data_IF_604751875932
#
_entry.id   IF_604751875932
#
_cell.length_a   1.000
_cell.length_b   1.000
_cell.length_c   1.000
_cell.angle_alpha   90.00
_cell.angle_beta   90.00
_cell.angle_gamma   90.00
#
_symmetry.space_group_name_H-M   'P 1'
#
loop_
_entity.id
_entity.type
_entity.pdbx_description
1 polymer ?
#
# COMPACT_ATOMS: atom_id res chain seq x y z
N UNK A 1 24.34 -22.20 4.77
CA UNK A 1 24.15 -21.16 4.18
C UNK A 1 25.45 -20.48 4.61
N UNK A 2 26.27 -19.84 4.08
CA UNK A 2 27.27 -18.98 4.56
C UNK A 2 26.67 -17.27 5.02
N UNK A 3 26.60 -17.49 6.00
CA UNK A 3 25.56 -16.11 6.73
C UNK A 3 26.32 -14.75 6.67
N UNK A 4 27.58 -14.62 5.89
CA UNK A 4 28.49 -13.49 6.42
C UNK A 4 27.55 -12.69 4.75
N UNK A 5 27.20 -12.88 4.05
CA UNK A 5 26.63 -11.89 3.28
C UNK A 5 25.03 -11.54 3.26
N UNK A 6 24.66 -11.91 4.49
CA UNK A 6 22.99 -11.72 4.91
C UNK A 6 23.13 -10.32 5.37
N UNK A 7 24.01 -10.15 6.37
CA UNK A 7 23.92 -8.51 7.10
C UNK A 7 24.29 -7.23 6.06
N UNK A 8 24.93 -7.27 5.68
CA UNK A 8 25.10 -5.90 4.12
C UNK A 8 25.67 -5.12 5.22
N UNK A 9 26.30 -4.95 6.43
CA UNK A 9 26.94 -4.10 7.22
C UNK A 9 25.88 -3.74 8.37
N UNK A 10 24.79 -4.42 8.45
CA UNK A 10 24.26 -4.54 9.99
C UNK A 10 25.10 -5.57 11.03
N UNK A 11 24.77 -5.15 11.67
CA UNK A 11 25.63 -5.78 13.19
C UNK A 11 24.35 -6.62 13.77
N UNK A 12 22.77 -6.34 13.45
CA UNK A 12 21.88 -7.55 13.82
C UNK A 12 20.84 -7.20 12.45
N UNK A 13 20.08 -8.14 12.76
CA UNK A 13 18.76 -8.04 12.15
C UNK A 13 17.91 -8.93 12.86
N UNK A 14 16.17 -8.24 13.00
CA UNK A 14 15.30 -8.91 13.56
C UNK A 14 14.53 -9.55 12.39
N UNK A 15 14.14 -10.49 12.51
CA UNK A 15 13.54 -11.51 11.72
C UNK A 15 11.75 -11.64 11.97
N UNK A 16 11.01 -10.89 11.79
CA UNK A 16 9.82 -10.17 11.63
C UNK A 16 10.10 -8.84 12.99
N UNK A 17 8.85 -8.33 13.41
CA UNK A 17 8.43 -7.22 13.92
C UNK A 17 8.97 -7.87 15.61
N UNK A 18 9.56 -7.16 16.49
CA UNK A 18 9.68 -7.72 17.99
C UNK A 18 10.12 -6.25 18.49
N UNK A 19 8.84 -5.40 19.06
CA UNK A 19 9.65 -4.33 19.46
C UNK A 19 10.04 -4.54 20.91
N UNK A 20 9.23 -5.84 21.60
CA UNK A 20 10.11 -5.94 22.78
C UNK A 20 11.39 -6.25 22.92
N UNK A 21 11.99 -7.23 21.75
CA UNK A 21 13.21 -7.66 21.19
C UNK A 21 14.52 -6.21 21.00
N UNK A 22 13.82 -5.35 20.57
CA UNK A 22 14.50 -3.99 19.95
C UNK A 22 14.60 -3.25 21.16
N UNK A 23 13.75 -3.16 22.21
CA UNK A 23 13.81 -2.66 23.59
C UNK A 23 15.00 -3.71 24.39
N UNK A 24 14.92 -4.58 24.92
CA UNK A 24 15.87 -5.27 25.02
C UNK A 24 17.51 -5.47 24.65
N UNK A 25 17.46 -5.46 23.49
CA UNK A 25 18.80 -4.56 22.43
C UNK A 25 19.36 -3.60 22.91
N UNK A 26 17.96 -2.73 22.93
CA UNK A 26 18.79 -1.23 23.02
C UNK A 26 19.90 -1.02 24.74
N UNK A 27 18.33 -1.71 25.69
CA UNK A 27 18.97 -1.91 27.00
C UNK A 27 20.18 -2.46 27.16
N UNK A 28 20.27 -3.49 26.74
CA UNK A 28 21.91 -4.44 26.92
C UNK A 28 22.99 -3.69 26.12
N UNK A 29 23.12 -2.91 25.00
CA UNK A 29 23.84 -2.15 24.47
C UNK A 29 24.27 -1.01 25.48
N UNK A 30 23.27 -0.22 25.90
CA UNK A 30 23.37 0.81 26.59
C UNK A 30 24.04 0.97 28.12
N UNK A 31 23.49 -0.35 28.49
CA UNK A 31 24.26 -1.01 30.28
C UNK A 31 25.82 -1.80 29.70
N UNK A 32 26.29 -1.79 28.51
CA UNK A 32 27.32 -2.36 28.26
C UNK A 32 27.14 -4.00 28.78
N UNK A 33 25.99 -4.75 28.65
CA UNK A 33 25.93 -5.98 28.31
C UNK A 33 26.13 -6.51 27.26
N UNK A 34 26.60 -7.97 27.21
CA UNK A 34 26.52 -8.78 26.14
C UNK A 34 24.65 -8.86 25.45
N UNK A 35 24.76 -8.59 23.85
CA UNK A 35 23.64 -8.63 23.27
C UNK A 35 22.51 -9.72 23.75
N UNK A 36 23.44 -11.18 23.91
CA UNK A 36 22.44 -12.12 24.58
C UNK A 36 21.73 -12.39 23.48
N UNK A 37 20.79 -13.83 23.45
CA UNK A 37 19.80 -14.34 23.18
C UNK A 37 18.33 -13.76 23.06
N UNK A 38 18.47 -12.96 22.44
CA UNK A 38 16.84 -11.97 21.94
C UNK A 38 16.16 -12.79 20.47
N UNK A 39 14.94 -13.42 21.19
CA UNK A 39 13.63 -13.58 20.09
C UNK A 39 13.85 -13.11 19.09
N UNK A 40 14.45 -13.72 17.69
CA UNK A 40 13.85 -13.11 16.05
C UNK A 40 15.01 -12.32 15.84
N UNK A 41 16.12 -12.04 16.71
CA UNK A 41 17.66 -11.18 16.61
C UNK A 41 18.10 -12.58 15.79
N UNK A 42 18.80 -11.53 14.67
CA UNK A 42 20.09 -12.18 13.94
C UNK A 42 21.40 -11.63 14.00
N UNK A 43 22.62 -12.09 14.43
CA UNK A 43 23.75 -11.59 14.43
C UNK A 43 24.51 -12.51 13.61
N UNK A 44 25.43 -12.08 13.02
CA UNK A 44 27.02 -13.20 12.48
C UNK A 44 27.14 -13.95 13.05
N UNK A 45 27.42 -14.33 14.65
CA UNK A 45 27.52 -15.38 15.41
C UNK A 45 26.49 -15.70 16.26
N UNK A 46 25.37 -15.53 16.26
CA UNK A 46 24.06 -15.41 16.95
C UNK A 46 23.00 -15.30 16.25
N UNK A 47 22.07 -17.06 16.78
CA UNK A 47 20.76 -17.04 15.87
C UNK A 47 19.99 -16.27 17.45
N UNK A 48 19.06 -16.64 17.39
CA UNK A 48 17.89 -16.30 18.11
C UNK A 48 16.19 -17.23 18.01
N UNK A 49 16.07 -17.77 18.84
CA UNK A 49 14.68 -18.58 18.75
C UNK A 49 13.62 -17.60 17.88
N UNK A 50 13.67 -18.67 16.50
CA UNK A 50 12.39 -18.08 15.83
C UNK A 50 10.96 -18.10 16.71
N UNK A 51 10.52 -17.23 17.18
CA UNK A 51 9.06 -17.50 18.33
C UNK A 51 8.17 -16.37 17.24
N UNK A 52 6.74 -17.03 17.58
CA UNK A 52 5.98 -16.46 16.73
C UNK A 52 5.65 -14.99 17.63
N UNK A 53 5.49 -13.87 17.21
CA UNK A 53 5.45 -12.67 18.16
C UNK A 53 4.32 -12.51 19.17
N UNK A 54 4.48 -12.65 20.38
CA UNK A 54 3.41 -11.77 20.98
C UNK A 54 2.82 -10.69 20.12
N UNK A 55 1.77 -10.26 20.05
CA UNK A 55 1.31 -8.89 19.98
C UNK A 55 2.13 -7.80 20.42
N UNK A 56 2.30 -7.07 19.64
CA UNK A 56 2.61 -5.67 19.83
C UNK A 56 1.66 -4.45 20.63
N UNK A 57 2.60 -3.93 21.73
CA UNK A 57 1.13 -3.42 22.93
C UNK A 57 0.87 -2.00 21.48
N UNK A 58 -0.53 -2.45 20.78
CA UNK A 58 -0.71 -1.22 20.55
C UNK A 58 -1.16 0.13 21.13
N UNK A 59 -1.20 0.36 22.62
CA UNK A 59 -1.90 1.37 23.23
C UNK A 59 -0.45 2.36 23.43
N UNK A 60 1.13 1.75 22.48
CA UNK A 60 1.94 2.55 22.55
C UNK A 60 1.69 3.59 21.53
N UNK A 61 1.61 5.07 22.22
CA UNK A 61 1.06 6.24 21.34
C UNK A 61 2.92 6.42 20.77
N UNK A 62 2.96 7.00 19.24
CA UNK A 62 4.13 7.48 18.97
C UNK A 62 4.84 8.88 19.46
N UNK A 63 6.01 9.43 19.94
CA UNK A 63 6.13 10.18 19.99
C UNK A 63 6.81 11.50 19.31
N UNK A 64 6.22 12.33 19.32
CA UNK A 64 6.52 12.82 17.85
C UNK A 64 7.20 14.92 18.50
N UNK A 65 7.44 14.48 19.96
CA UNK A 65 7.86 15.63 20.36
C UNK A 65 8.88 16.16 19.47
N UNK A 66 10.42 15.42 18.83
CA UNK A 66 11.72 15.91 18.86
C UNK A 66 11.16 16.37 17.07
N UNK A 67 9.80 16.17 16.15
CA UNK A 67 9.48 16.19 15.51
C UNK A 67 9.45 17.75 14.73
N UNK A 68 10.29 18.63 14.05
CA UNK A 68 9.95 19.50 13.07
C UNK A 68 9.34 19.75 12.56
N UNK A 69 7.92 19.84 12.41
CA UNK A 69 6.90 19.97 11.57
C UNK A 69 7.27 20.91 10.09
N UNK A 70 7.63 22.23 10.47
CA UNK A 70 8.12 23.24 9.64
C UNK A 70 9.13 22.44 8.45
N UNK A 71 10.25 21.96 8.74
CA UNK A 71 11.11 21.23 7.72
C UNK A 71 10.79 20.24 6.40
N UNK A 72 9.27 19.72 6.73
CA UNK A 72 8.59 19.10 5.91
C UNK A 72 7.82 20.16 4.72
N UNK A 73 7.72 19.08 3.44
CA UNK A 73 7.31 20.01 2.49
C UNK A 73 5.78 19.71 2.16
N UNK A 74 5.48 19.29 3.72
CA UNK A 74 3.44 19.41 3.59
C UNK A 74 2.97 20.65 4.62
N UNK A 75 1.92 21.56 3.58
CA UNK A 75 1.62 22.37 4.47
C UNK A 75 0.61 22.25 6.01
N UNK A 76 0.75 20.92 5.78
CA UNK A 76 -0.37 20.72 7.26
C UNK A 76 0.18 19.36 7.35
N UNK A 77 0.39 19.39 9.11
CA UNK A 77 0.75 17.97 9.95
C UNK A 77 -0.01 16.63 9.24
N UNK A 78 0.82 15.63 8.67
CA UNK A 78 0.20 14.27 8.28
C UNK A 78 0.89 13.25 9.25
N UNK A 79 0.11 12.48 10.02
CA UNK A 79 0.84 11.33 10.97
C UNK A 79 0.52 10.02 9.49
N UNK A 80 1.57 9.47 9.62
CA UNK A 80 1.01 7.97 8.99
C UNK A 80 0.62 6.92 10.23
N UNK A 81 0.79 6.18 9.90
CA UNK A 81 -0.22 4.82 10.70
C UNK A 81 -1.23 3.71 9.94
N UNK A 82 -1.66 2.82 10.59
CA UNK A 82 -2.45 1.87 10.22
C UNK A 82 -3.16 1.46 11.35
N UNK A 83 -4.59 1.39 10.51
CA UNK A 83 -5.63 0.69 11.49
C UNK A 83 -5.68 -0.24 11.35
N UNK A 84 -5.21 -1.31 10.52
CA UNK A 84 -4.77 -3.02 10.76
C UNK A 84 -3.67 -3.02 10.20
N UNK A 85 -3.10 -4.37 10.91
CA UNK A 85 -1.39 -5.04 10.37
C UNK A 85 -1.58 -6.06 9.59
N UNK A 86 -2.64 -6.26 8.64
CA UNK A 86 -2.87 -7.81 8.14
C UNK A 86 -3.78 -7.25 7.02
N UNK A 87 -2.98 -7.67 6.05
CA UNK A 87 -4.45 -8.25 4.71
C UNK A 87 -5.18 -9.04 5.17
N UNK A 88 -6.71 -8.90 4.84
CA UNK A 88 -7.96 -9.86 5.72
C UNK A 88 -8.14 -10.75 4.70
N UNK A 89 -7.71 -10.41 3.19
CA UNK A 89 -8.04 -11.49 2.05
C UNK A 89 -6.55 -12.27 2.28
N UNK A 90 -5.34 -11.76 2.29
CA UNK A 90 -4.00 -12.81 2.23
C UNK A 90 -4.56 -14.33 1.49
N UNK A 91 -4.93 -14.13 0.04
CA UNK A 91 -4.93 -15.39 -1.16
C UNK A 91 -4.33 -14.86 -1.95
N UNK A 92 -3.91 -13.63 -2.24
CA UNK A 92 -3.38 -13.53 -3.60
C UNK A 92 -1.88 -13.97 -3.99
N UNK A 93 -2.02 -14.77 -5.25
CA UNK A 93 -0.91 -15.41 -5.44
C UNK A 93 0.80 -14.69 -5.30
N UNK A 94 0.51 -13.42 -6.28
CA UNK A 94 1.34 -12.74 -6.43
C UNK A 94 2.19 -11.91 -5.13
N UNK A 95 1.29 -11.95 -3.99
CA UNK A 95 1.68 -11.33 -2.78
C UNK A 95 2.36 -12.18 -1.98
N UNK A 96 3.28 -11.92 -1.35
CA UNK A 96 4.21 -11.88 0.00
C UNK A 96 4.19 -12.23 1.62
N UNK A 97 2.70 -11.14 1.58
CA UNK A 97 2.04 -10.79 2.61
C UNK A 97 1.71 -12.15 3.24
N UNK A 98 1.23 -13.18 2.07
CA UNK A 98 0.51 -14.13 2.28
C UNK A 98 1.72 -15.20 3.05
N UNK A 99 2.73 -15.12 2.90
CA UNK A 99 3.99 -16.11 3.33
C UNK A 99 4.38 -15.98 4.84
N UNK A 100 3.66 -14.84 5.43
CA UNK A 100 4.06 -14.53 6.45
C UNK A 100 2.36 -14.74 7.26
N UNK A 101 1.90 -15.80 7.54
CA UNK A 101 0.61 -16.75 8.39
C UNK A 101 0.61 -16.47 10.15
N UNK A 102 2.01 -16.04 10.57
CA UNK A 102 2.20 -15.69 11.79
C UNK A 102 1.01 -14.59 12.76
N UNK A 103 1.27 -13.29 11.76
CA UNK A 103 0.48 -12.14 11.98
C UNK A 103 -0.85 -12.23 12.37
N UNK A 104 -1.76 -12.75 13.19
CA UNK A 104 -3.27 -12.90 13.35
C UNK A 104 -3.69 -12.00 14.02
N UNK A 105 -3.52 -10.71 14.26
CA UNK A 105 -3.65 -9.63 14.97
C UNK A 105 -4.65 -8.53 13.90
N UNK A 106 -5.69 -8.28 14.01
CA UNK A 106 -6.54 -6.92 14.34
C UNK A 106 -6.17 -6.44 15.10
N UNK A 107 -6.03 -4.71 14.89
CA UNK A 107 -6.20 -3.96 15.72
C UNK A 107 -7.64 -3.88 16.55
N UNK A 108 -7.35 -3.44 17.85
CA UNK A 108 -8.95 -3.02 18.98
C UNK A 108 -9.17 -1.49 18.10
N UNK A 109 -10.45 -1.34 17.36
CA UNK A 109 -10.67 -0.60 17.18
C UNK A 109 -11.05 0.83 18.14
N UNK A 110 -10.76 0.71 19.39
CA UNK A 110 -11.27 1.12 20.46
C UNK A 110 -9.87 2.20 20.44
N UNK A 111 -8.74 1.13 20.59
CA UNK A 111 -7.57 1.54 20.49
C UNK A 111 -6.93 2.17 19.83
N UNK A 112 -7.13 2.35 18.34
CA UNK A 112 -6.71 3.25 17.29
C UNK A 112 -7.73 4.67 17.39
N UNK A 113 -8.56 4.56 17.86
CA UNK A 113 -9.58 5.69 18.25
C UNK A 113 -9.34 6.89 19.26
N UNK A 114 -8.67 5.89 20.36
CA UNK A 114 -7.77 7.02 21.10
C UNK A 114 -6.63 7.19 21.21
N UNK A 115 -5.57 6.08 20.27
CA UNK A 115 -4.62 6.96 19.79
C UNK A 115 -4.62 8.00 18.89
N UNK A 116 -5.25 8.02 18.14
CA UNK A 116 -5.88 8.99 16.98
C UNK A 116 -5.93 10.38 17.68
N UNK A 117 -7.19 10.03 18.59
CA UNK A 117 -7.19 11.23 19.59
C UNK A 117 -6.68 12.04 20.05
N UNK A 118 -5.74 11.06 21.20
CA UNK A 118 -4.57 11.79 21.56
C UNK A 118 -3.34 12.05 20.50
N UNK A 119 -3.33 11.54 19.66
CA UNK A 119 -1.90 12.45 18.71
C UNK A 119 -2.86 13.51 17.98
N UNK A 120 -4.34 13.57 17.62
CA UNK A 120 -4.73 14.80 17.64
C UNK A 120 -4.77 16.11 18.20
N UNK A 121 -4.78 15.84 19.67
CA UNK A 121 -4.93 16.44 20.80
C UNK A 121 -3.51 17.28 21.04
N UNK A 122 -2.67 16.39 21.50
CA UNK A 122 -1.02 16.92 21.40
C UNK A 122 -0.18 17.36 20.53
N UNK A 123 -0.59 16.74 19.29
CA UNK A 123 0.55 17.46 18.14
C UNK A 123 -0.75 18.29 17.11
N UNK A 124 -1.75 18.71 17.56
CA UNK A 124 -2.32 19.44 16.52
C UNK A 124 -2.75 18.83 15.09
N UNK A 125 -2.68 17.36 14.94
CA UNK A 125 -2.70 16.43 13.66
C UNK A 125 -3.70 16.14 12.70
N UNK A 126 -4.51 16.48 12.34
CA UNK A 126 -5.82 16.89 11.89
C UNK A 126 -5.80 15.69 10.45
N UNK A 127 -4.98 15.49 9.93
CA UNK A 127 -4.65 14.51 8.83
C UNK A 127 -3.71 12.80 8.98
N UNK A 128 -4.61 12.29 8.83
CA UNK A 128 -3.95 11.05 9.35
C UNK A 128 -3.97 9.89 8.02
N UNK A 129 -3.17 9.26 7.74
CA UNK A 129 -2.90 8.60 6.31
C UNK A 129 -2.25 6.87 6.83
N UNK A 130 -3.31 6.18 6.81
CA UNK A 130 -3.75 5.00 7.12
C UNK A 130 -3.11 4.19 5.88
N UNK A 131 -2.18 3.59 5.93
CA UNK A 131 -1.21 2.52 5.07
C UNK A 131 -1.65 0.85 5.52
N UNK A 132 -2.48 0.95 5.25
CA UNK A 132 -3.13 -0.47 5.45
C UNK A 132 -2.49 -1.74 4.40
N UNK A 133 -2.39 -2.75 4.91
CA UNK A 133 -2.44 -3.61 3.88
C UNK A 133 -3.87 -3.82 2.85
N UNK A 134 -4.83 -3.84 3.50
CA UNK A 134 -5.96 -4.33 3.13
C UNK A 134 -7.14 -3.93 4.21
N UNK A 135 -7.03 -3.15 5.09
CA UNK A 135 -8.21 -2.56 6.07
C UNK A 135 -10.15 -3.14 5.68
N UNK A 136 -10.47 -4.33 6.90
CA UNK A 136 -11.37 -4.64 6.57
C UNK A 136 -12.79 -3.57 6.97
N UNK A 137 -13.74 -3.26 6.30
CA UNK A 137 -14.99 -2.42 5.83
C UNK A 137 -15.30 -2.46 7.62
N UNK A 138 -15.32 -3.58 8.07
CA UNK A 138 -15.91 -3.28 9.24
C UNK A 138 -15.02 -2.66 10.47
N UNK A 139 -14.02 -3.04 10.05
CA UNK A 139 -12.96 -2.19 10.91
C UNK A 139 -12.46 -0.62 10.62
N UNK A 140 -13.21 -0.29 9.72
CA UNK A 140 -13.00 1.33 9.06
C UNK A 140 -14.14 2.13 9.10
N UNK A 141 -15.20 0.95 9.43
CA UNK A 141 -16.83 1.80 9.43
C UNK A 141 -16.89 1.97 11.22
N UNK A 142 -16.12 0.72 12.45
CA UNK A 142 -16.24 1.31 13.49
C UNK A 142 -15.26 2.36 13.98
N UNK A 143 -13.96 2.38 13.28
CA UNK A 143 -13.15 3.64 13.35
C UNK A 143 -14.04 4.88 13.00
N UNK A 144 -14.44 4.95 11.83
CA UNK A 144 -15.00 6.15 11.33
C UNK A 144 -16.45 6.53 12.23
N UNK A 145 -16.79 6.02 13.00
CA UNK A 145 -18.06 5.93 13.84
C UNK A 145 -17.25 6.79 15.20
N UNK A 146 -16.50 6.16 15.76
CA UNK A 146 -15.41 6.80 17.01
C UNK A 146 -15.12 7.87 16.60
N UNK A 147 -15.02 8.29 15.71
CA UNK A 147 -13.91 9.62 15.13
C UNK A 147 -14.88 10.94 14.33
N UNK A 148 -15.89 10.45 14.19
CA UNK A 148 -16.99 11.72 13.00
C UNK A 148 -17.28 13.02 13.19
N UNK A 149 -17.16 13.32 15.00
CA UNK A 149 -17.08 14.59 15.71
C UNK A 149 -15.78 15.27 15.21
N UNK A 150 -15.26 14.69 15.52
CA UNK A 150 -13.49 14.96 15.76
C UNK A 150 -12.59 15.74 14.14
N UNK A 151 -12.66 16.67 13.92
CA UNK A 151 -12.06 17.26 13.18
C UNK A 151 -10.80 16.64 12.45
N UNK A 152 -11.00 15.23 11.96
CA UNK A 152 -10.22 14.72 11.13
C UNK A 152 -10.56 13.80 10.05
N UNK A 153 -9.44 14.37 9.02
CA UNK A 153 -9.46 13.89 7.79
C UNK A 153 -8.53 13.09 7.17
N UNK A 154 -8.74 12.00 7.06
CA UNK A 154 -8.04 10.28 6.91
C UNK A 154 -7.88 10.23 5.24
N UNK A 155 -6.90 8.90 4.82
CA UNK A 155 -7.26 8.26 3.80
C UNK A 155 -7.04 6.38 4.23
N UNK A 156 -7.43 5.71 3.56
CA UNK A 156 -7.63 4.18 3.93
C UNK A 156 -7.12 3.58 2.43
N UNK A 157 -6.48 2.49 2.94
CA UNK A 157 -6.17 1.65 1.74
C UNK A 157 -6.96 0.24 2.04
N UNK A 158 -7.31 -0.28 0.96
CA UNK A 158 -7.93 -1.38 0.88
C UNK A 158 -8.25 -2.13 -0.37
N UNK A 159 -9.00 -3.51 -0.69
CA UNK A 159 -9.02 -3.92 -1.56
C UNK A 159 -10.54 -3.17 -2.40
N UNK A 160 -10.91 -3.51 -3.64
CA UNK A 160 -12.14 -3.81 -3.95
C UNK A 160 -12.96 -4.93 -3.08
N UNK A 161 -14.01 -4.76 -2.72
CA UNK A 161 -15.27 -5.39 -1.99
C UNK A 161 -16.45 -5.31 -2.62
N UNK A 162 -17.63 -6.24 -2.83
CA UNK A 162 -18.78 -5.57 -3.31
C UNK A 162 -19.58 -4.72 -1.96
N UNK A 163 -19.29 -4.55 -0.53
CA UNK A 163 -19.25 -3.88 0.58
C UNK A 163 -19.30 -2.68 0.65
N UNK A 164 -18.71 -1.68 -0.72
CA UNK A 164 -17.93 -0.99 -0.62
C UNK A 164 -19.36 -0.16 -1.38
N UNK A 165 -20.62 0.28 -0.86
CA UNK A 165 -21.20 0.66 -0.93
C UNK A 165 -21.39 2.19 -1.00
N UNK A 166 -22.44 2.95 -1.99
CA UNK A 166 -22.96 4.24 -1.41
C UNK A 166 -23.07 4.94 -0.48
N UNK A 167 -23.83 3.92 0.70
CA UNK A 167 -24.45 4.05 2.21
C UNK A 167 -23.30 4.11 2.60
N UNK A 168 -22.11 3.06 2.65
CA UNK A 168 -20.47 2.72 3.47
C UNK A 168 -19.91 3.93 3.33
N UNK A 169 -19.71 4.35 1.62
CA UNK A 169 -18.63 5.84 0.98
C UNK A 169 -19.23 6.90 1.94
N UNK A 170 -20.88 7.19 2.05
CA UNK A 170 -21.20 8.31 2.64
C UNK A 170 -21.04 8.38 4.26
N UNK A 171 -20.93 7.18 5.11
CA UNK A 171 -21.11 6.99 6.58
C UNK A 171 -19.17 7.19 6.47
N UNK A 172 -18.29 6.85 5.51
CA UNK A 172 -16.88 7.20 6.01
C UNK A 172 -16.69 8.23 5.73
N UNK A 173 -17.15 8.74 4.36
CA UNK A 173 -17.43 10.64 3.77
C UNK A 173 -17.36 11.44 5.44
N UNK A 174 -18.53 10.89 5.96
CA UNK A 174 -18.98 12.49 6.65
C UNK A 174 -18.03 11.89 8.13
N UNK A 175 -17.23 10.87 8.48
CA UNK A 175 -16.30 10.94 9.56
C UNK A 175 -14.44 10.98 9.00
N UNK A 176 -14.82 12.04 7.44
CA UNK A 176 -13.60 12.65 7.29
C UNK A 176 -12.91 11.90 6.25
N UNK A 177 -13.51 10.64 5.84
CA UNK A 177 -12.92 10.31 4.53
C UNK A 177 -12.36 11.01 3.57
N UNK A 178 -11.53 11.19 2.66
CA UNK A 178 -10.98 11.94 1.99
C UNK A 178 -10.49 11.27 0.83
N UNK A 179 -9.55 10.35 0.82
CA UNK A 179 -9.24 9.46 0.19
C UNK A 179 -9.33 7.96 0.10
N UNK A 180 -9.65 6.88 -0.61
CA UNK A 180 -9.55 5.36 -0.53
C UNK A 180 -8.63 5.04 -1.64
N UNK A 181 -7.36 4.28 -0.77
CA UNK A 181 -7.00 3.49 -1.95
C UNK A 181 -7.37 1.69 -2.21
N UNK A 182 -7.52 2.18 -3.23
CA UNK A 182 -7.73 0.66 -3.65
C UNK A 182 -6.97 -0.40 -4.16
N UNK A 183 -6.19 -1.39 -4.01
CA UNK A 183 -6.50 -2.30 -5.25
C UNK A 183 -6.93 -3.17 -5.85
N UNK A 184 -6.90 -2.63 -7.07
CA UNK A 184 -7.73 -3.18 -8.36
C UNK A 184 -7.20 -4.22 -9.25
N UNK A 185 -5.79 -4.30 -8.96
CA UNK A 185 -4.56 -5.06 -9.91
C UNK A 185 -4.74 -5.10 -11.55
N UNK A 186 -6.18 -5.55 -11.52
CA UNK A 186 -6.58 -5.90 -12.94
C UNK A 186 -8.23 -5.56 -13.31
N UNK A 187 -8.52 -6.15 -14.55
CA UNK A 187 -9.95 -5.69 -15.02
C UNK A 187 -10.47 -7.11 -15.68
N UNK A 188 -9.74 -7.85 -15.68
CA UNK A 188 -9.98 -9.17 -16.75
C UNK A 188 -10.11 -10.25 -15.85
N UNK A 189 -11.03 -11.16 -15.53
CA UNK A 189 -11.64 -12.50 -14.83
C UNK A 189 -10.24 -13.25 -14.87
N UNK A 190 -9.92 -13.42 -16.02
CA UNK A 190 -8.75 -14.61 -16.03
C UNK A 190 -7.69 -14.30 -15.12
N UNK A 191 -7.26 -13.18 -15.64
CA UNK A 191 -5.86 -12.61 -14.88
C UNK A 191 -6.55 -12.87 -13.50
N UNK A 192 -7.56 -11.83 -13.07
CA UNK A 192 -8.34 -11.74 -11.49
C UNK A 192 -8.42 -13.33 -11.26
N UNK A 193 -8.43 -14.03 -11.71
CA UNK A 193 -8.23 -15.26 -11.27
C UNK A 193 -7.06 -16.33 -10.95
N UNK A 194 -6.33 -15.77 -11.47
CA UNK A 194 -4.80 -16.20 -11.96
C UNK A 194 -4.12 -15.67 -10.53
N UNK A 195 -4.21 -14.46 -10.21
CA UNK A 195 -3.81 -13.64 -9.52
C UNK A 195 -4.80 -13.98 -7.68
N UNK A 196 -5.76 -14.82 -8.17
CA UNK A 196 -6.43 -15.14 -6.89
C UNK A 196 -7.13 -13.82 -6.35
N UNK A 197 -7.30 -13.15 -6.86
CA UNK A 197 -7.79 -11.43 -6.34
C UNK A 197 -8.94 -11.29 -5.48
N UNK A 198 -10.01 -12.16 -6.36
CA UNK A 198 -11.57 -11.81 -5.63
C UNK A 198 -12.03 -13.34 -5.75
N UNK A 199 -13.52 -13.49 -4.81
CA UNK A 199 -14.06 -14.49 -5.35
C UNK A 199 -15.16 -14.24 -6.60
N UNK A 200 -15.53 -13.15 -6.94
CA UNK A 200 -16.17 -12.71 -7.70
C UNK A 200 -15.81 -11.67 -8.98
N UNK A 201 -15.19 -12.41 -9.70
CA UNK A 201 -13.72 -12.12 -10.85
C UNK A 201 -14.82 -11.61 -11.85
N UNK A 202 -15.83 -12.14 -11.99
CA UNK A 202 -16.96 -11.75 -13.36
C UNK A 202 -17.26 -10.53 -13.51
N UNK A 203 -18.24 -10.20 -11.76
CA UNK A 203 -18.73 -8.73 -11.47
C UNK A 203 -17.52 -7.88 -11.44
N UNK A 204 -16.57 -8.08 -11.18
CA UNK A 204 -15.11 -7.28 -10.28
C UNK A 204 -15.24 -5.79 -11.29
N UNK A 205 -15.20 -5.92 -12.13
CA UNK A 205 -15.02 -5.01 -13.39
C UNK A 205 -16.45 -3.90 -13.13
N UNK A 206 -17.57 -4.56 -12.60
CA UNK A 206 -18.99 -3.89 -12.53
C UNK A 206 -19.06 -2.94 -11.58
N UNK A 207 -18.07 -4.19 -10.25
CA UNK A 207 -18.34 -3.21 -9.10
C UNK A 207 -16.86 -2.41 -8.90
N UNK A 208 -15.76 -2.21 -9.70
CA UNK A 208 -15.31 -1.06 -9.75
C UNK A 208 -15.67 0.19 -10.14
N UNK A 209 -16.54 -0.48 -11.18
CA UNK A 209 -17.43 1.28 -11.83
C UNK A 209 -18.12 1.69 -10.95
N UNK A 210 -19.11 0.79 -10.10
CA UNK A 210 -20.13 1.15 -9.18
C UNK A 210 -19.48 1.87 -8.26
N UNK A 211 -18.05 1.60 -7.40
CA UNK A 211 -17.35 2.31 -6.23
C UNK A 211 -16.82 3.13 -7.28
N UNK A 212 -16.45 3.31 -8.48
CA UNK A 212 -15.84 4.79 -8.88
C UNK A 212 -17.00 5.69 -8.99
N UNK A 213 -18.56 5.42 -9.25
CA UNK A 213 -19.70 6.41 -9.31
C UNK A 213 -19.89 6.70 -7.86
N UNK A 214 -19.58 5.85 -7.19
CA UNK A 214 -20.23 6.08 -5.58
C UNK A 214 -19.50 7.20 -4.80
N UNK A 215 -18.07 6.58 -5.14
CA UNK A 215 -17.15 7.69 -4.35
C UNK A 215 -17.10 9.18 -5.43
N UNK A 216 -17.66 8.95 -6.11
CA UNK A 216 -17.69 10.60 -7.37
C UNK A 216 -18.61 11.00 -6.51
N UNK A 217 -19.77 10.57 -6.48
CA UNK A 217 -21.01 10.88 -5.66
C UNK A 217 -21.05 11.66 -4.27
N UNK A 218 -19.45 10.61 -3.49
CA UNK A 218 -19.51 11.12 -2.23
C UNK A 218 -18.66 12.27 -2.21
N UNK A 219 -17.69 12.68 -3.41
CA UNK A 219 -16.56 14.07 -3.21
C UNK A 219 -15.53 12.72 -2.23
N UNK A 220 -15.52 11.70 -2.82
CA UNK A 220 -14.27 11.29 -1.76
C UNK A 220 -13.17 10.61 -2.88
N UNK A 221 -11.97 11.20 -3.04
CA UNK A 221 -10.56 10.99 -3.80
C UNK A 221 -10.33 9.35 -3.88
N UNK A 222 -10.33 9.07 -4.88
CA UNK A 222 -9.80 7.41 -5.32
C UNK A 222 -8.36 7.24 -6.08
N UNK A 223 -7.89 5.98 -5.52
CA UNK A 223 -6.42 5.67 -6.05
C UNK A 223 -6.60 4.03 -6.55
N UNK A 224 -6.62 4.08 -7.90
CA UNK A 224 -6.62 2.51 -7.98
C UNK A 224 -5.06 2.42 -8.42
N UNK A 225 -4.96 0.89 -7.86
CA UNK A 225 -3.37 0.34 -8.25
C UNK A 225 -3.67 -0.94 -9.12
N UNK A 226 -2.79 -1.01 -9.97
CA UNK A 226 -2.76 -1.75 -10.93
C UNK A 226 -1.47 -2.18 -11.25
N UNK A 227 -1.57 -4.08 -11.53
CA UNK A 227 -0.57 -4.50 -11.68
C UNK A 227 -0.57 -5.34 -13.55
N UNK A 228 -0.24 -4.97 -14.62
CA UNK A 228 0.12 -5.37 -15.70
C UNK A 228 1.04 -6.07 -16.07
N UNK A 229 1.64 -6.78 -17.16
CA UNK A 229 2.20 -7.44 -17.21
C UNK A 229 2.65 -8.68 -16.45
N UNK A 230 1.43 -9.12 -15.84
CA UNK A 230 1.41 -10.26 -15.34
C UNK A 230 1.62 -11.53 -16.15
N UNK A 231 2.36 -13.00 -15.93
CA UNK A 231 2.01 -13.67 -16.82
C UNK A 231 1.52 -14.77 -17.30
N UNK A 232 1.20 -14.64 -18.61
CA UNK A 232 0.19 -15.02 -19.30
C UNK A 232 -0.77 -14.50 -20.17
N UNK A 233 -1.18 -12.62 -19.38
CA UNK A 233 -1.41 -11.56 -19.98
C UNK A 233 -1.12 -11.26 -21.20
N UNK A 234 -2.49 -11.10 -21.98
CA UNK A 234 -2.47 -10.38 -23.60
C UNK A 234 -2.90 -9.24 -23.74
N UNK A 235 -2.55 -8.77 -25.13
CA UNK A 235 -2.24 -7.25 -25.15
C UNK A 235 -4.49 -6.95 -25.13
N UNK A 236 -5.01 -7.45 -25.42
CA UNK A 236 -6.05 -7.62 -25.26
C UNK A 236 -7.47 -7.58 -24.10
N UNK A 237 -5.95 -7.79 -23.04
CA UNK A 237 -6.42 -8.29 -21.87
C UNK A 237 -5.82 -7.12 -21.00
N UNK A 238 -4.67 -6.63 -21.57
CA UNK A 238 -4.50 -5.21 -21.22
C UNK A 238 -5.23 -4.00 -21.68
N UNK A 239 -5.78 -3.62 -23.29
CA UNK A 239 -6.29 -2.89 -22.98
C UNK A 239 -7.98 -2.95 -22.82
N UNK A 240 -8.50 -4.23 -22.23
CA UNK A 240 -9.45 -4.31 -21.06
C UNK A 240 -9.30 -2.92 -19.93
N UNK A 241 -8.06 -2.56 -19.53
CA UNK A 241 -7.98 -1.71 -18.30
C UNK A 241 -8.18 -0.15 -18.97
N UNK A 242 -7.69 -0.02 -20.22
CA UNK A 242 -7.46 1.14 -21.05
C UNK A 242 -9.43 1.44 -21.18
N UNK A 243 -9.84 0.45 -21.29
CA UNK A 243 -11.69 0.46 -21.76
C UNK A 243 -12.26 0.80 -20.19
N UNK A 244 -11.96 0.19 -19.67
CA UNK A 244 -12.29 0.46 -18.45
C UNK A 244 -12.61 2.07 -17.95
N UNK A 245 -11.32 2.69 -18.22
CA UNK A 245 -11.08 4.33 -17.63
C UNK A 245 -11.77 5.00 -18.78
N UNK A 246 -11.73 4.56 -20.11
CA UNK A 246 -13.01 5.22 -20.83
C UNK A 246 -14.42 5.00 -20.43
N UNK A 247 -14.48 4.01 -19.73
CA UNK A 247 -16.19 3.97 -19.47
C UNK A 247 -16.26 5.39 -18.10
N UNK A 248 -15.17 5.29 -17.47
CA UNK A 248 -14.91 6.23 -16.22
C UNK A 248 -14.61 7.47 -16.17
N UNK A 249 -14.60 7.95 -17.55
CA UNK A 249 -14.31 9.52 -17.81
C UNK A 249 -15.11 10.61 -17.39
N UNK A 250 -16.51 10.12 -18.11
CA UNK A 250 -17.37 11.20 -17.08
C UNK A 250 -17.86 11.21 -15.80
N UNK A 251 -17.18 10.34 -15.26
CA UNK A 251 -17.70 10.43 -13.66
C UNK A 251 -16.82 10.83 -13.01
N UNK A 252 -16.34 12.04 -13.35
CA UNK A 252 -15.37 12.98 -12.88
C UNK A 252 -15.84 13.54 -11.36
N UNK A 253 -14.84 13.74 -10.70
CA UNK A 253 -15.35 14.34 -9.14
C UNK A 253 -14.49 15.85 -9.08
N UNK A 254 -14.48 16.68 -8.10
CA UNK A 254 -13.71 17.39 -7.53
C UNK A 254 -12.80 17.23 -6.67
N UNK A 255 -12.50 16.37 -6.83
CA UNK A 255 -11.11 15.42 -6.09
C UNK A 255 -10.89 14.39 -7.20
N UNK A 256 -8.82 14.84 -7.18
CA UNK A 256 -8.44 13.87 -8.16
C UNK A 256 -8.37 12.68 -8.17
N UNK A 257 -8.56 11.78 -9.07
CA UNK A 257 -8.77 10.54 -8.94
C UNK A 257 -7.01 10.02 -9.76
N UNK A 258 -6.60 9.26 -9.38
CA UNK A 258 -5.71 8.75 -9.25
C UNK A 258 -5.48 7.49 -9.48
N UNK A 259 -4.27 6.97 -10.66
CA UNK A 259 -4.07 5.67 -10.77
C UNK A 259 -2.82 5.01 -10.90
N UNK A 260 -2.13 4.48 -10.63
CA UNK A 260 -0.64 3.44 -10.44
C UNK A 260 -0.64 2.20 -11.26
N UNK A 261 0.34 1.99 -12.03
CA UNK A 261 0.39 1.00 -12.90
C UNK A 261 2.08 0.30 -12.57
N UNK A 262 1.70 -0.51 -11.93
CA UNK A 262 2.89 -1.34 -11.51
C UNK A 262 3.33 -2.44 -12.51
N UNK A 263 4.27 -2.69 -13.34
CA UNK A 263 5.03 -3.87 -13.97
C UNK A 263 4.89 -4.85 -12.69
N UNK A 264 3.88 -5.97 -12.88
CA UNK A 264 4.42 -7.88 -12.73
C UNK A 264 5.65 -7.99 -11.78
N UNK A 265 5.79 -8.37 -10.60
CA UNK A 265 7.09 -8.20 -10.09
C UNK A 265 6.93 -9.67 -9.30
N UNK A 266 8.05 -11.05 -9.94
CA UNK A 266 7.89 -12.59 -8.92
C UNK A 266 8.32 -11.90 -7.36
N UNK A 267 7.78 -11.63 -6.62
CA UNK A 267 8.05 -11.36 -5.22
C UNK A 267 8.33 -12.69 -4.43
N UNK A 268 9.83 -12.97 -3.76
CA UNK A 268 9.70 -13.75 -3.15
C UNK A 268 9.21 -14.30 -1.95
N UNK A 269 8.85 -15.16 -1.84
CA UNK A 269 8.11 -16.45 -0.83
C UNK A 269 6.49 -15.79 -1.40
N UNK A 270 5.91 -15.43 -2.10
CA UNK A 270 4.78 -15.56 -2.79
C UNK A 270 4.29 -16.82 -3.00
N UNK A 271 3.03 -17.22 -2.99
CA UNK A 271 2.52 -18.54 -3.87
C UNK A 271 3.03 -18.79 -5.13
N UNK A 272 3.18 -17.60 -5.98
CA UNK A 272 3.64 -17.49 -7.33
C UNK A 272 4.86 -17.95 -7.51
N UNK A 273 5.82 -17.40 -6.61
CA UNK A 273 7.29 -17.85 -6.54
C UNK A 273 7.90 -19.56 -6.31
N UNK A 274 6.44 -19.93 -4.97
CA UNK A 274 6.92 -21.46 -4.88
C UNK A 274 6.09 -22.29 -5.86
N UNK A 275 5.01 -21.98 -6.76
CA UNK A 275 4.58 -22.37 -7.93
C UNK A 275 4.89 -21.91 -9.12
N UNK A 276 5.85 -21.48 -9.56
CA UNK A 276 6.48 -20.40 -10.79
C UNK A 276 5.69 -21.06 -12.01
N UNK A 277 6.22 -22.58 -11.90
CA UNK A 277 6.11 -23.09 -12.76
C UNK A 277 4.51 -23.38 -13.95
N UNK A 278 3.87 -23.67 -12.58
CA UNK A 278 2.12 -23.39 -13.10
C UNK A 278 2.11 -21.93 -13.68
N UNK A 279 2.50 -20.68 -13.45
CA UNK A 279 2.19 -19.63 -14.21
C UNK A 279 3.22 -19.40 -15.12
N UNK A 280 4.04 -20.61 -16.11
CA UNK A 280 4.64 -20.48 -17.36
C UNK A 280 6.31 -19.72 -16.57
N UNK A 281 6.56 -19.72 -15.57
CA UNK A 281 7.99 -19.16 -15.18
C UNK A 281 8.95 -20.18 -15.07
N UNK A 282 9.76 -19.91 -16.16
CA UNK A 282 11.01 -21.34 -16.17
C UNK A 282 11.69 -20.81 -15.70
N UNK A 283 12.33 -19.77 -15.13
CA UNK A 283 13.67 -19.21 -14.80
C UNK A 283 13.21 -18.02 -13.57
N UNK A 284 14.09 -18.28 -12.40
CA UNK A 284 13.86 -17.23 -11.23
C UNK A 284 15.42 -17.30 -10.60
N UNK A 285 15.78 -16.35 -10.71
CA UNK A 285 17.48 -16.13 -10.14
C UNK A 285 18.16 -17.43 -9.42
N UNK A 286 19.98 -17.61 -9.81
CA UNK A 286 20.52 -17.75 -8.65
C UNK A 286 20.66 -17.29 -7.46
N UNK A 287 21.55 -18.07 -6.78
CA UNK A 287 21.22 -18.75 -5.50
C UNK A 287 22.02 -16.79 -5.04
N UNK A 288 22.99 -16.11 -5.47
CA UNK A 288 23.02 -14.95 -5.06
C UNK A 288 22.61 -13.68 -4.88
N UNK A 289 21.40 -13.41 -5.80
CA UNK A 289 20.55 -12.54 -6.23
C UNK A 289 19.61 -12.31 -5.45
N UNK A 290 19.42 -13.73 -4.56
CA UNK A 290 17.90 -14.21 -3.65
C UNK A 290 18.01 -13.26 -2.41
N UNK A 291 19.28 -12.84 -1.99
CA UNK A 291 19.59 -11.92 -0.59
C UNK A 291 19.01 -10.36 -1.21
N UNK A 292 19.26 -10.38 -2.17
CA UNK A 292 19.62 -8.80 -2.44
C UNK A 292 17.99 -8.14 -3.13
N UNK A 293 17.17 -9.10 -3.24
CA UNK A 293 15.78 -8.15 -4.12
C UNK A 293 14.86 -8.90 -3.53
N UNK A 294 13.27 -7.92 -2.86
CA UNK A 294 12.08 -8.68 -2.75
C UNK A 294 11.61 -9.11 -3.73
N UNK A 295 12.23 -8.51 -5.25
CA UNK A 295 11.83 -9.13 -6.63
C UNK A 295 12.75 -9.29 -6.99
N UNK A 296 12.40 -11.08 -7.54
CA UNK A 296 13.22 -12.00 -8.07
C UNK A 296 13.22 -11.52 -9.70
N UNK A 297 14.25 -11.46 -10.48
CA UNK A 297 14.41 -11.66 -11.63
C UNK A 297 14.15 -12.85 -12.15
N UNK A 298 13.20 -12.99 -13.18
CA UNK A 298 12.16 -14.42 -13.79
C UNK A 298 12.54 -14.50 -15.28
N UNK A 299 12.19 -15.46 -15.75
CA UNK A 299 12.14 -15.22 -17.36
C UNK A 299 10.64 -16.15 -17.35
N UNK A 300 9.85 -15.86 -18.09
CA UNK A 300 8.50 -16.41 -18.58
C UNK A 300 8.58 -17.11 -20.31
N UNK A 301 7.61 -18.06 -20.17
CA UNK A 301 7.47 -18.66 -21.26
C UNK A 301 6.69 -17.39 -22.33
N UNK A 302 6.13 -16.43 -21.75
CA UNK A 302 5.22 -15.58 -22.83
C UNK A 302 5.91 -14.06 -23.01
N UNK A 303 5.93 -13.46 -22.18
CA UNK A 303 6.69 -12.07 -22.73
C UNK A 303 7.84 -11.48 -21.61
N UNK A 304 8.46 -10.30 -22.16
CA UNK A 304 9.80 -10.05 -21.47
C UNK A 304 8.76 -9.00 -20.81
N UNK A 305 9.86 -8.07 -19.90
CA UNK A 305 9.58 -7.06 -18.79
C UNK A 305 9.93 -5.50 -19.67
N UNK A 306 10.53 -5.50 -21.38
CA UNK A 306 10.36 -4.08 -21.41
C UNK A 306 9.42 -4.45 -22.86
N UNK A 307 8.68 -4.86 -23.06
CA UNK A 307 7.34 -4.87 -23.71
C UNK A 307 6.27 -3.94 -23.05
N UNK A 308 6.81 -4.89 -21.62
CA UNK A 308 5.46 -4.59 -20.90
C UNK A 308 5.81 -3.02 -20.17
N UNK A 309 7.31 -2.51 -20.27
CA UNK A 309 7.04 -0.77 -19.51
C UNK A 309 6.75 -0.20 -20.92
N UNK A 310 6.85 -0.11 -21.63
CA UNK A 310 6.44 0.60 -23.53
C UNK A 310 4.77 0.67 -23.25
N UNK A 311 4.62 -0.64 -23.20
CA UNK A 311 2.97 -0.55 -22.89
C UNK A 311 2.48 0.63 -21.61
N UNK A 312 2.86 0.36 -20.66
CA UNK A 312 2.56 0.85 -19.45
C UNK A 312 2.76 2.33 -19.41
N UNK A 313 3.50 3.05 -20.29
CA UNK A 313 3.72 4.45 -20.62
C UNK A 313 3.04 4.95 -21.63
N UNK A 314 2.55 3.85 -22.43
CA UNK A 314 1.49 4.79 -23.79
C UNK A 314 -0.02 4.55 -22.89
N UNK A 315 -0.12 3.56 -22.20
CA UNK A 315 -1.35 3.49 -21.62
C UNK A 315 -1.71 4.66 -20.30
N UNK A 316 -0.32 4.76 -19.90
CA UNK A 316 -0.66 6.15 -18.48
C UNK A 316 -1.50 7.43 -19.41
N UNK A 317 0.19 7.60 -20.72
CA UNK A 317 -0.23 8.87 -20.92
C UNK A 317 -1.76 9.17 -21.78
N UNK A 318 -2.59 7.77 -22.16
CA UNK A 318 -3.49 7.70 -23.23
C UNK A 318 -4.51 8.21 -21.53
N UNK A 319 -4.16 7.64 -20.41
CA UNK A 319 -5.53 7.72 -19.34
C UNK A 319 -5.11 9.29 -19.09
N UNK A 320 -4.32 10.07 -18.37
CA UNK A 320 -3.89 11.12 -18.60
C UNK A 320 -4.78 12.20 -19.49
N UNK A 321 -4.26 11.99 -20.90
CA UNK A 321 -5.04 12.85 -21.82
C UNK A 321 -6.23 12.36 -22.19
N UNK A 322 -6.84 11.48 -22.13
CA UNK A 322 -8.31 11.24 -22.40
C UNK A 322 -8.95 11.50 -21.18
N UNK A 323 -8.62 11.43 -20.34
CA UNK A 323 -9.90 10.62 -18.74
C UNK A 323 -9.46 11.82 -17.87
N UNK A 324 -8.43 13.06 -17.71
CA UNK A 324 -8.39 13.77 -16.93
C UNK A 324 -8.19 12.99 -15.50
N UNK A 325 -7.83 11.74 -15.42
CA UNK A 325 -7.02 11.10 -14.50
C UNK A 325 -5.84 10.87 -14.66
N UNK A 326 -5.52 11.57 -13.38
CA UNK A 326 -4.17 11.43 -13.49
C UNK A 326 -3.25 10.01 -12.39
N UNK A 327 -2.42 9.97 -13.29
CA UNK A 327 -1.62 8.80 -13.60
C UNK A 327 0.00 8.78 -12.22
N UNK A 328 -0.23 8.00 -11.06
CA UNK A 328 0.96 8.51 -9.90
C UNK A 328 2.19 7.65 -10.85
N UNK A 329 3.00 8.38 -11.20
CA UNK A 329 4.18 8.33 -11.63
C UNK A 329 4.57 7.55 -10.02
N UNK A 330 5.89 6.66 -9.67
CA UNK A 330 6.01 6.98 -7.73
C UNK A 330 6.66 7.88 -6.96
N UNK A 331 7.12 8.92 -8.10
CA UNK A 331 7.96 9.70 -7.08
C UNK A 331 7.14 11.35 -7.11
N UNK A 332 6.62 11.31 -8.47
CA UNK A 332 6.18 13.07 -8.92
C UNK A 332 5.05 13.39 -7.97
N UNK A 333 3.68 12.67 -7.61
CA UNK A 333 2.64 13.11 -6.87
C UNK A 333 2.51 12.91 -5.68
N UNK A 334 2.73 13.23 -4.36
CA UNK A 334 2.59 13.01 -3.07
C UNK A 334 1.31 12.48 -2.56
N UNK A 335 0.97 11.41 -1.95
CA UNK A 335 -0.16 10.99 -1.93
C UNK A 335 -0.61 12.09 -0.95
N UNK A 336 -0.07 12.47 0.32
CA UNK A 336 -0.70 13.54 1.14
C UNK A 336 -1.52 15.07 0.27
N UNK A 337 -0.94 15.18 -0.77
CA UNK A 337 -1.86 16.18 -1.31
C UNK A 337 -3.57 15.99 -1.75
N UNK A 338 -3.70 14.46 -1.29
CA UNK A 338 -4.97 13.83 -1.57
C UNK A 338 -5.92 13.85 -0.69
N UNK A 339 -5.66 14.38 0.27
CA UNK A 339 -6.13 14.39 1.80
C UNK A 339 -5.90 15.97 2.23
N UNK A 340 -5.40 16.86 1.34
CA UNK A 340 -5.29 18.36 1.62
C UNK A 340 -6.33 18.40 1.70
N UNK A 341 -7.37 19.81 2.08
CA UNK A 341 -8.41 20.66 1.75
C UNK A 341 -8.02 22.18 0.86
N UNK A 342 -6.77 22.24 0.51
CA UNK A 342 -6.38 22.97 0.06
C UNK A 342 -6.40 22.63 -1.92
N UNK A 343 -6.52 23.55 -2.24
CA UNK A 343 -7.10 22.82 -3.80
C UNK A 343 -5.65 22.42 -4.92
N UNK A 344 -5.96 21.11 -5.25
CA UNK A 344 -4.72 20.13 -5.70
C UNK A 344 -4.20 20.83 -6.71
N UNK A 345 -4.74 21.85 -7.41
CA UNK A 345 -3.56 22.56 -8.44
C UNK A 345 -2.63 23.33 -7.52
N UNK A 346 -3.10 23.76 -7.10
CA UNK A 346 -2.39 24.93 -6.08
C UNK A 346 -1.39 24.03 -5.29
N UNK A 347 -1.46 22.88 -4.84
CA UNK A 347 -0.91 21.98 -4.62
C UNK A 347 0.43 21.46 -5.21
N UNK A 348 -0.30 21.13 -6.30
CA UNK A 348 0.70 20.46 -7.84
C UNK A 348 1.52 21.62 -7.44
N UNK A 349 1.48 23.06 -8.12
CA UNK A 349 2.23 24.25 -8.29
C UNK A 349 3.48 24.30 -7.49
N UNK A 350 2.69 24.29 -6.27
CA UNK A 350 4.17 24.18 -5.32
C UNK A 350 4.84 23.40 -4.95
N UNK A 351 4.26 22.29 -5.05
CA UNK A 351 5.20 20.72 -4.82
C UNK A 351 6.58 21.31 -5.98
N UNK A 352 5.96 21.10 -7.42
CA UNK A 352 6.57 21.83 -8.27
C UNK A 352 7.92 22.42 -8.21
N UNK A 353 7.13 23.76 -7.75
CA UNK A 353 7.88 24.98 -7.13
C UNK A 353 9.04 24.84 -5.91
N UNK A 354 9.01 23.34 -5.19
CA UNK A 354 10.08 23.19 -4.14
C UNK A 354 10.68 21.82 -4.49
N UNK A 355 10.40 20.94 -5.76
CA UNK A 355 11.27 20.15 -5.93
C UNK A 355 12.35 20.42 -6.76
N UNK A 356 13.32 20.53 -6.85
CA UNK A 356 13.78 21.10 -8.24
C UNK A 356 14.72 19.46 -9.02
N UNK A 357 13.95 18.52 -8.62
CA UNK A 357 14.27 17.10 -9.20
C UNK A 357 12.81 17.26 -10.07
N UNK A 358 11.65 17.40 -9.92
CA UNK A 358 11.21 17.50 -11.18
C UNK A 358 10.82 18.35 -12.50
N UNK A 359 11.99 17.64 -13.36
CA UNK A 359 12.29 17.99 -14.42
C UNK A 359 11.01 17.79 -15.71
N UNK A 360 9.74 17.91 -15.06
CA UNK A 360 8.87 17.34 -15.77
C UNK A 360 7.50 19.08 -16.04
N UNK A 361 7.89 19.20 -17.18
CA UNK A 361 6.72 19.99 -17.79
C UNK A 361 5.43 19.53 -17.72
N UNK A 362 4.54 20.21 -17.22
CA UNK A 362 3.13 19.82 -16.80
C UNK A 362 2.36 20.50 -18.80
N UNK A 363 2.86 20.21 -19.80
CA UNK A 363 2.42 20.13 -20.69
C UNK A 363 0.77 20.09 -21.01
#
# INVERSE_FOLDING_TARGET
MNNHNFFFGFDSIFMYRNDNGLVQLVKNITNGQKVGEIDNLYSPNSFGHIKQDKLFDETVIPNYDDIEWSKYFFPERIVIDRLSYRCFWAKCNFCSINSNKRIKQMSSVKQQISKVKTLHEKYEVSNFWFLDEACPMKLALGFAEGIKHENIAWSLRTRLDDKLTFEVLTKLKEAGLKELWIGLEHVNPKILSLMNKSDFNFEYKTIAQKVFDDATANNIGLHFCHILGFPSETDEQRQEVADFYKMTKDSICKKPFFTTFNIFGLMLGSPMFESREKFGIIEALDEESKFNMIKVPYKTIYNDDTGNIQVIQRLSEWIFRYTDILVRKKELIPLWMSISDTPFEFLLKKYYTYNPFSNYELD
#
